data_IF_091711524063
#
_entry.id   IF_091711524063
#
_cell.length_a   1.000
_cell.length_b   1.000
_cell.length_c   1.000
_cell.angle_alpha   90.00
_cell.angle_beta   90.00
_cell.angle_gamma   90.00
#
_symmetry.space_group_name_H-M   'P 1'
#
loop_
_entity.id
_entity.type
_entity.pdbx_description
1 polymer ?
#
# COMPACT_ATOMS: atom_id res chain seq x y z
N UNK A 1 6.00 -22.19 -18.78
CA UNK A 1 6.15 -20.44 -18.87
C UNK A 1 6.38 -19.62 -17.79
N UNK A 2 6.90 -19.13 -16.60
CA UNK A 2 6.80 -18.43 -15.54
C UNK A 2 5.48 -17.29 -15.44
N UNK A 3 4.84 -16.42 -14.79
CA UNK A 3 4.42 -15.23 -14.95
C UNK A 3 3.43 -14.93 -13.95
N UNK A 4 2.74 -13.58 -13.58
CA UNK A 4 2.66 -12.66 -12.58
C UNK A 4 0.86 -12.80 -13.18
N UNK A 5 0.39 -12.90 -12.05
CA UNK A 5 -1.24 -12.95 -11.71
C UNK A 5 -1.79 -11.05 -11.81
N UNK A 6 -1.87 -10.64 -12.93
CA UNK A 6 -2.32 -9.07 -12.57
C UNK A 6 -3.49 -8.64 -12.67
N UNK A 7 -4.15 -9.58 -13.10
CA UNK A 7 -5.83 -9.58 -13.28
C UNK A 7 -6.51 -10.69 -13.12
N UNK A 8 -7.92 -11.00 -11.98
CA UNK A 8 -8.38 -11.96 -12.01
C UNK A 8 -10.44 -11.74 -11.80
N UNK A 9 -10.91 -12.25 -13.23
CA UNK A 9 -12.13 -11.58 -13.30
C UNK A 9 -13.07 -13.04 -13.81
N UNK A 10 -14.08 -13.62 -13.19
CA UNK A 10 -15.23 -14.28 -13.46
C UNK A 10 -14.54 -16.09 -13.43
N UNK A 11 -13.14 -16.13 -13.12
CA UNK A 11 -12.66 -17.25 -12.83
C UNK A 11 -11.55 -17.15 -14.46
N UNK A 12 -11.17 -16.05 -14.86
CA UNK A 12 -10.14 -16.46 -15.60
C UNK A 12 -8.78 -15.25 -15.00
N UNK A 13 -7.82 -15.38 -15.40
CA UNK A 13 -6.73 -15.07 -14.64
C UNK A 13 -5.94 -14.46 -15.93
N UNK A 14 -5.37 -12.96 -15.80
CA UNK A 14 -4.69 -12.23 -17.06
C UNK A 14 -3.00 -12.91 -16.10
N UNK A 15 -2.47 -12.99 -16.75
CA UNK A 15 -1.27 -13.20 -16.46
C UNK A 15 0.02 -12.40 -17.09
N UNK A 16 0.68 -11.54 -16.89
CA UNK A 16 2.11 -10.61 -17.60
C UNK A 16 3.24 -11.99 -17.31
N UNK A 17 3.45 -12.68 -18.46
CA UNK A 17 4.69 -13.48 -18.29
C UNK A 17 5.69 -13.41 -18.72
N UNK A 18 7.05 -13.65 -18.88
CA UNK A 18 8.56 -13.54 -18.57
C UNK A 18 9.01 -13.07 -19.96
N UNK A 19 7.71 -13.28 -21.27
CA UNK A 19 8.42 -12.74 -22.58
C UNK A 19 7.60 -11.62 -22.91
N UNK A 20 7.28 -10.46 -21.64
CA UNK A 20 6.43 -9.28 -21.67
C UNK A 20 5.03 -9.60 -22.31
N UNK A 21 4.30 -10.32 -22.64
CA UNK A 21 3.11 -10.82 -22.83
C UNK A 21 2.03 -11.18 -22.39
N UNK A 22 0.48 -11.00 -22.61
CA UNK A 22 -0.44 -11.54 -21.66
C UNK A 22 -1.26 -12.45 -22.23
N UNK A 23 -1.21 -13.56 -21.24
CA UNK A 23 -2.44 -14.44 -21.71
C UNK A 23 -3.25 -14.32 -20.52
N UNK A 24 -4.68 -15.10 -21.67
CA UNK A 24 -5.35 -15.46 -20.77
C UNK A 24 -5.94 -16.46 -20.11
N UNK A 25 -5.82 -17.04 -18.99
CA UNK A 25 -5.75 -18.25 -18.55
C UNK A 25 -6.84 -19.11 -17.27
N UNK A 26 -7.12 -20.15 -17.30
CA UNK A 26 -7.96 -20.35 -16.14
C UNK A 26 -7.59 -21.48 -15.43
N UNK A 27 -7.45 -21.38 -14.26
CA UNK A 27 -6.69 -22.12 -12.88
C UNK A 27 -7.50 -23.74 -13.72
N UNK A 28 -6.80 -24.53 -13.10
CA UNK A 28 -7.11 -25.94 -13.28
C UNK A 28 -7.58 -26.58 -11.91
N UNK A 29 -8.95 -27.27 -12.23
CA UNK A 29 -9.58 -27.32 -11.21
C UNK A 29 -8.71 -28.18 -10.09
N UNK A 30 -7.72 -28.36 -9.71
CA UNK A 30 -6.66 -28.90 -8.98
C UNK A 30 -6.54 -27.80 -7.61
N UNK A 31 -6.44 -26.46 -8.08
CA UNK A 31 -6.43 -25.61 -7.09
C UNK A 31 -8.20 -25.53 -6.33
N UNK A 32 -9.13 -26.04 -6.53
CA UNK A 32 -10.39 -26.30 -5.44
C UNK A 32 -10.47 -27.06 -4.68
N UNK A 33 -9.43 -28.38 -4.95
CA UNK A 33 -9.01 -29.52 -3.91
C UNK A 33 -8.01 -28.66 -2.96
N UNK A 34 -7.17 -28.46 -3.38
CA UNK A 34 -5.66 -27.77 -2.39
C UNK A 34 -6.60 -26.51 -1.78
N UNK A 35 -7.82 -26.09 -1.69
CA UNK A 35 -8.17 -24.55 -0.91
C UNK A 35 -7.71 -23.49 -1.35
N UNK A 36 -6.50 -23.37 -2.34
CA UNK A 36 -5.51 -22.41 -2.69
C UNK A 36 -6.16 -21.93 -3.78
N UNK A 37 -6.89 -20.63 -3.52
CA UNK A 37 -7.42 -19.97 -5.02
C UNK A 37 -6.12 -18.69 -5.30
N UNK A 38 -5.96 -18.67 -6.48
CA UNK A 38 -5.38 -17.74 -7.02
C UNK A 38 -5.79 -16.09 -6.75
N UNK A 39 -4.54 -15.68 -6.08
CA UNK A 39 -5.03 -13.83 -6.25
C UNK A 39 -3.81 -13.01 -6.72
N UNK A 40 -4.53 -12.25 -6.64
CA UNK A 40 -3.89 -10.88 -7.94
C UNK A 40 -2.44 -11.04 -7.35
N UNK A 41 -1.14 -10.80 -8.02
CA UNK A 41 -0.28 -10.51 -7.84
C UNK A 41 0.80 -11.91 -7.21
N UNK A 42 0.06 -13.13 -7.15
CA UNK A 42 0.59 -14.22 -7.24
C UNK A 42 1.71 -15.01 -8.61
N UNK A 43 2.96 -15.17 -7.94
CA UNK A 43 3.65 -15.82 -9.44
C UNK A 43 2.83 -17.06 -9.80
N UNK A 44 3.04 -17.41 -10.63
CA UNK A 44 2.40 -19.03 -11.53
C UNK A 44 3.27 -19.24 -12.32
N UNK A 45 3.19 -20.54 -12.62
CA UNK A 45 3.49 -21.25 -14.11
C UNK A 45 2.00 -21.41 -14.94
N UNK A 46 2.35 -21.03 -16.11
CA UNK A 46 1.03 -21.56 -17.31
C UNK A 46 1.44 -22.54 -17.93
N UNK A 47 0.86 -23.24 -18.61
CA UNK A 47 0.73 -24.14 -19.65
C UNK A 47 0.03 -23.34 -21.01
N UNK A 48 1.12 -22.84 -22.04
CA UNK A 48 0.06 -21.92 -22.97
C UNK A 48 -0.35 -22.99 -23.65
N UNK A 49 -1.78 -23.14 -24.29
CA UNK A 49 -2.44 -23.83 -25.08
C UNK A 49 -2.82 -23.18 -26.33
N UNK A 50 -2.91 -21.96 -26.67
CA UNK A 50 -2.87 -21.18 -27.78
C UNK A 50 -2.13 -19.75 -28.00
N UNK A 51 -0.84 -20.23 -28.90
CA UNK A 51 0.18 -18.51 -28.84
C UNK A 51 -0.41 -17.78 -29.39
N UNK A 52 -1.18 -17.64 -30.81
CA UNK A 52 -2.20 -16.62 -31.16
C UNK A 52 -3.16 -15.73 -30.77
N UNK A 53 -3.86 -16.74 -29.88
CA UNK A 53 -4.74 -16.15 -29.15
C UNK A 53 -4.63 -15.99 -27.72
N UNK A 54 -3.07 -16.05 -27.67
CA UNK A 54 -2.90 -15.75 -25.78
C UNK A 54 -3.66 -16.12 -24.69
N UNK A 55 -3.92 -17.39 -24.69
CA UNK A 55 -4.34 -18.25 -24.24
C UNK A 55 -3.48 -19.44 -23.43
N UNK A 56 -4.06 -19.52 -22.01
CA UNK A 56 -3.34 -20.86 -21.51
C UNK A 56 -4.04 -21.07 -19.66
N UNK A 57 -3.66 -21.85 -18.96
CA UNK A 57 -3.95 -22.42 -18.34
C UNK A 57 -2.86 -22.54 -17.19
N UNK A 58 -3.37 -22.08 -15.89
CA UNK A 58 -2.21 -21.60 -14.55
C UNK A 58 -2.25 -23.31 -14.25
N UNK A 59 -0.42 -23.76 -14.36
CA UNK A 59 -0.80 -25.45 -13.82
C UNK A 59 0.41 -25.10 -11.97
N UNK A 60 0.42 -23.79 -11.51
CA UNK A 60 0.94 -23.63 -10.45
C UNK A 60 0.72 -22.32 -10.08
N UNK A 61 0.84 -22.62 -8.58
CA UNK A 61 0.99 -21.16 -8.03
C UNK A 61 2.16 -21.50 -7.19
N UNK A 62 3.12 -20.73 -7.00
CA UNK A 62 4.90 -20.80 -6.63
C UNK A 62 4.39 -20.00 -5.14
N UNK A 63 5.39 -20.37 -4.50
CA UNK A 63 5.32 -19.94 -3.20
C UNK A 63 4.80 -18.52 -2.84
N UNK A 64 4.01 -18.27 -1.77
CA UNK A 64 3.99 -16.80 -1.63
C UNK A 64 5.31 -16.46 -0.54
N UNK A 65 5.52 -15.20 -0.92
CA UNK A 65 6.16 -14.24 0.22
C UNK A 65 5.57 -13.55 1.48
N UNK A 66 4.22 -13.13 1.24
CA UNK A 66 2.80 -13.16 2.08
C UNK A 66 1.54 -12.92 1.53
N UNK A 67 0.81 -12.59 1.47
CA UNK A 67 -0.71 -12.42 1.12
C UNK A 67 -1.41 -11.91 2.35
N UNK A 68 -2.09 -10.35 1.89
CA UNK A 68 -3.12 -9.31 1.98
C UNK A 68 -4.46 -9.74 2.24
N UNK A 69 -4.90 -9.72 3.39
CA UNK A 69 -6.86 -10.43 2.93
C UNK A 69 -7.16 -8.92 2.50
N UNK A 70 -7.46 -7.79 2.64
CA UNK A 70 -7.54 -6.76 2.59
C UNK A 70 -6.58 -5.91 1.73
N UNK A 71 -6.48 -5.89 0.78
CA UNK A 71 -7.13 -5.99 -0.43
C UNK A 71 -6.70 -7.57 -0.59
N UNK A 72 -7.54 -8.44 -1.06
CA UNK A 72 -7.23 -9.81 -1.73
C UNK A 72 -5.73 -9.81 -2.41
N UNK A 73 -4.76 -9.79 -2.20
CA UNK A 73 -3.15 -9.76 -3.46
C UNK A 73 -2.16 -10.33 -2.19
N UNK A 74 -1.60 -10.76 -3.24
CA UNK A 74 -0.05 -11.75 -2.63
C UNK A 74 0.92 -11.02 -3.04
N UNK A 75 2.60 -11.59 -2.79
CA UNK A 75 3.55 -10.75 -2.84
C UNK A 75 3.70 -9.64 -3.09
N UNK A 76 3.18 -8.87 -2.15
CA UNK A 76 3.46 -7.36 -1.90
C UNK A 76 4.80 -6.84 -0.94
N UNK A 77 5.98 -6.17 -1.58
CA UNK A 77 6.88 -6.16 -0.97
C UNK A 77 6.86 -4.87 -0.03
N UNK A 78 6.05 -3.58 -0.36
CA UNK A 78 5.69 -2.39 0.24
C UNK A 78 4.53 -2.17 -0.30
N UNK A 79 3.53 -0.96 1.09
CA UNK A 79 2.57 -0.17 0.15
C UNK A 79 3.28 1.54 0.16
N UNK A 80 2.72 1.84 -1.11
CA UNK A 80 2.68 3.17 -1.14
C UNK A 80 1.79 4.00 -1.27
N UNK A 81 1.98 5.05 0.26
CA UNK A 81 0.35 5.48 0.78
C UNK A 81 0.44 7.31 0.44
N UNK A 82 -0.69 7.13 -0.23
CA UNK A 82 -0.23 8.71 -1.13
C UNK A 82 -1.41 9.68 -0.58
N UNK A 83 -1.35 10.45 -0.14
CA UNK A 83 -2.42 11.71 0.33
C UNK A 83 -1.81 13.16 -0.25
N UNK A 84 -2.63 14.14 -0.13
CA UNK A 84 -2.79 15.29 -0.73
C UNK A 84 -1.79 16.64 0.49
N UNK A 85 -1.17 17.19 -0.49
CA UNK A 85 -0.73 18.23 0.41
C UNK A 85 -2.12 19.14 0.93
N UNK A 86 -2.77 19.45 -0.64
CA UNK A 86 -4.25 20.37 -0.41
C UNK A 86 -5.11 19.67 -1.77
N UNK A 87 -6.29 19.72 -1.61
CA UNK A 87 -7.67 19.68 -2.45
C UNK A 87 -7.51 17.76 -2.55
N UNK A 88 -7.79 17.16 -1.93
CA UNK A 88 -8.23 17.25 -0.32
C UNK A 88 -6.88 17.87 0.47
N UNK A 89 -7.22 18.32 1.29
CA UNK A 89 -6.63 18.68 2.92
C UNK A 89 -6.26 16.89 3.54
N UNK A 90 -4.91 16.54 3.77
CA UNK A 90 -4.53 15.32 4.57
C UNK A 90 -5.19 15.32 5.92
N UNK A 91 -6.02 13.74 5.62
CA UNK A 91 -6.26 13.25 6.54
C UNK A 91 -5.57 12.37 7.64
N UNK A 92 -5.09 12.89 8.51
CA UNK A 92 -3.70 11.96 9.72
C UNK A 92 -4.14 10.81 10.03
N UNK A 93 -5.11 10.97 10.41
CA UNK A 93 -5.51 9.43 11.48
C UNK A 93 -6.17 8.81 10.07
N UNK A 94 -6.27 9.19 8.93
CA UNK A 94 -6.42 8.09 7.97
C UNK A 94 -5.57 7.57 7.39
N UNK A 95 -4.28 8.73 7.57
CA UNK A 95 -2.84 8.21 7.03
C UNK A 95 -3.12 7.07 8.09
N UNK A 96 -2.74 6.93 9.41
CA UNK A 96 -2.20 6.41 10.47
C UNK A 96 -2.95 4.99 10.59
N UNK A 97 -4.02 4.98 10.08
CA UNK A 97 -4.72 3.69 9.48
C UNK A 97 -4.18 2.90 8.47
N UNK A 98 -3.70 3.86 7.51
CA UNK A 98 -2.87 2.77 6.40
C UNK A 98 -1.76 1.90 7.26
N UNK A 99 -0.99 3.24 7.58
CA UNK A 99 0.12 2.53 8.55
C UNK A 99 0.17 1.80 9.04
N UNK A 100 -0.74 2.09 10.31
CA UNK A 100 -0.96 0.78 11.37
C UNK A 100 -1.31 -0.90 10.68
N UNK A 101 -2.16 -0.66 9.58
CA UNK A 101 -2.25 -1.75 9.00
C UNK A 101 -1.42 -2.50 8.05
N UNK A 102 -0.42 -1.44 7.26
CA UNK A 102 0.71 -1.76 7.14
C UNK A 102 1.77 -2.75 8.14
N UNK A 103 2.22 -1.95 9.55
CA UNK A 103 2.67 -2.56 10.70
C UNK A 103 2.04 -3.79 11.07
N UNK A 104 0.63 -4.09 11.14
CA UNK A 104 0.37 -5.42 11.23
C UNK A 104 0.92 -6.94 10.33
N UNK A 105 0.45 -6.23 8.93
CA UNK A 105 0.70 -7.21 8.12
C UNK A 105 2.67 -7.04 7.73
N UNK A 106 3.36 -6.65 8.13
CA UNK A 106 4.95 -6.80 8.45
C UNK A 106 5.11 -5.77 6.70
N UNK A 107 4.29 -5.00 6.24
CA UNK A 107 4.70 -4.34 4.74
C UNK A 107 4.71 -2.94 4.67
N UNK A 108 6.43 -2.89 4.61
CA UNK A 108 7.20 -1.47 5.02
C UNK A 108 6.07 -0.61 4.16
N UNK A 109 6.02 0.43 4.58
CA UNK A 109 5.27 1.81 4.06
C UNK A 109 6.21 2.36 3.39
N UNK A 110 6.00 3.53 2.75
CA UNK A 110 6.16 4.38 2.20
C UNK A 110 5.00 5.79 2.07
N UNK A 111 5.64 6.62 2.40
CA UNK A 111 4.58 7.98 2.28
C UNK A 111 4.33 8.86 1.47
N UNK A 112 4.02 8.86 0.43
CA UNK A 112 4.06 10.03 -0.54
C UNK A 112 2.80 11.38 -0.75
N UNK A 113 3.36 12.27 -0.01
CA UNK A 113 2.44 13.56 0.02
C UNK A 113 2.51 14.11 -1.42
N UNK A 114 1.45 14.28 -2.08
CA UNK A 114 1.29 15.03 -3.38
C UNK A 114 1.11 16.31 -3.62
N UNK A 115 1.24 17.03 -4.86
CA UNK A 115 0.71 18.24 -5.03
C UNK A 115 1.53 19.62 -3.95
N UNK A 116 2.66 18.76 -3.70
CA UNK A 116 3.89 19.59 -3.13
C UNK A 116 3.67 21.39 -3.25
N UNK A 117 3.40 21.55 -4.95
CA UNK A 117 3.22 22.86 -5.30
C UNK A 117 2.55 23.48 -4.80
N UNK A 118 1.51 23.38 -3.92
CA UNK A 118 0.16 23.49 -3.07
C UNK A 118 0.39 23.84 -1.61
N UNK A 119 2.05 23.64 -1.29
CA UNK A 119 2.36 23.18 0.11
C UNK A 119 3.18 24.53 0.75
N UNK A 120 3.37 25.05 1.64
CA UNK A 120 4.45 25.59 2.19
C UNK A 120 5.47 24.59 2.87
N UNK A 121 6.56 25.77 2.64
CA UNK A 121 7.91 24.85 3.22
C UNK A 121 8.25 24.32 4.73
N UNK A 122 7.11 25.25 5.22
CA UNK A 122 7.23 24.61 6.79
C UNK A 122 6.49 23.36 7.34
N UNK A 123 5.53 23.17 6.22
CA UNK A 123 4.41 21.97 6.64
C UNK A 123 5.02 20.98 5.93
N UNK A 124 5.79 20.84 4.52
CA UNK A 124 6.63 20.25 4.40
C UNK A 124 7.88 19.63 5.45
N UNK A 125 8.49 20.14 5.90
CA UNK A 125 9.61 19.94 6.83
C UNK A 125 8.91 19.17 8.33
N UNK A 126 7.70 20.12 8.51
CA UNK A 126 6.66 19.17 10.16
C UNK A 126 6.52 18.24 9.48
N UNK A 127 6.35 17.77 8.20
CA UNK A 127 5.36 16.05 7.62
C UNK A 127 6.77 15.28 7.55
N UNK A 128 7.73 16.03 7.21
CA UNK A 128 8.94 15.08 7.32
C UNK A 128 9.70 14.77 8.44
N UNK A 129 9.29 15.16 9.33
CA UNK A 129 10.28 15.01 10.53
C UNK A 129 9.05 14.35 11.34
N UNK A 130 7.95 14.36 11.12
CA UNK A 130 6.77 13.45 11.80
C UNK A 130 6.91 12.33 11.74
N UNK A 131 7.18 12.03 10.14
CA UNK A 131 7.36 10.23 9.84
C UNK A 131 8.85 9.83 9.78
N UNK A 132 9.29 10.75 8.99
CA UNK A 132 10.64 9.99 8.58
C UNK A 132 11.79 9.58 10.31
N UNK A 133 11.61 10.13 11.49
CA UNK A 133 12.46 10.23 12.42
C UNK A 133 11.85 8.61 13.01
N UNK A 134 10.88 8.00 12.56
CA UNK A 134 10.07 6.83 12.80
C UNK A 134 10.33 5.86 12.00
N UNK A 135 10.92 5.41 11.31
CA UNK A 135 12.08 4.86 10.01
C UNK A 135 10.95 4.83 9.05
N UNK A 136 9.78 5.53 8.92
CA UNK A 136 9.38 5.65 7.59
C UNK A 136 9.92 6.63 6.21
N UNK A 137 9.81 6.27 4.99
CA UNK A 137 10.21 6.24 3.80
C UNK A 137 8.92 7.96 3.62
N UNK A 138 9.19 8.76 3.15
CA UNK A 138 8.47 10.22 3.52
C UNK A 138 9.07 11.15 2.06
N UNK A 139 7.99 11.32 0.94
CA UNK A 139 8.15 11.35 -0.53
C UNK A 139 7.38 13.09 -0.52
N UNK A 140 8.09 13.78 -1.55
CA UNK A 140 6.82 14.99 -1.30
C UNK A 140 7.11 15.13 -3.04
N UNK A 141 5.79 15.12 -3.64
CA UNK A 141 5.69 15.09 -5.37
C UNK A 141 4.79 15.93 -5.44
N UNK A 142 4.92 16.63 -6.99
CA UNK A 142 3.78 17.24 -7.93
C UNK A 142 3.61 16.22 -9.32
N UNK A 143 2.55 15.86 -9.46
CA UNK A 143 2.56 15.63 -10.75
C UNK A 143 2.27 16.60 -11.88
N UNK A 144 2.12 17.90 -11.60
CA UNK A 144 1.71 19.00 -12.25
C UNK A 144 3.36 19.53 -12.80
N UNK A 145 3.96 19.76 -11.78
CA UNK A 145 5.69 20.45 -12.07
C UNK A 145 6.99 18.82 -12.26
N UNK A 146 6.11 17.92 -12.17
CA UNK A 146 7.16 16.58 -12.36
C UNK A 146 7.62 16.66 -10.81
N UNK A 147 8.04 16.97 -9.94
CA UNK A 147 8.93 16.91 -8.88
C UNK A 147 8.54 15.82 -7.98
N UNK A 148 9.35 15.15 -7.72
CA UNK A 148 9.47 13.60 -7.18
C UNK A 148 9.30 12.67 -7.39
N UNK A 149 9.38 12.76 -9.00
CA UNK A 149 8.30 11.57 -9.67
C UNK A 149 9.96 10.83 -10.03
N UNK A 150 10.98 10.84 -10.30
CA UNK A 150 12.26 10.34 -9.51
C UNK A 150 12.68 9.48 -8.92
N UNK A 151 12.58 10.07 -7.82
CA UNK A 151 12.51 9.49 -6.14
C UNK A 151 11.23 8.49 -5.99
N UNK A 152 10.31 8.63 -6.28
CA UNK A 152 9.26 7.33 -6.68
C UNK A 152 9.59 6.63 -7.69
N UNK A 153 10.16 6.75 -8.64
CA UNK A 153 10.74 5.70 -9.29
C UNK A 153 11.86 4.50 -9.21
N UNK A 154 12.71 5.25 -8.34
CA UNK A 154 13.57 4.61 -7.29
C UNK A 154 13.02 3.73 -6.44
N UNK A 155 12.50 4.14 -5.38
CA UNK A 155 11.83 3.39 -4.82
C UNK A 155 10.83 2.51 -4.98
N UNK A 156 9.91 2.56 -5.94
CA UNK A 156 9.50 1.13 -6.53
C UNK A 156 10.19 0.56 -7.38
N UNK A 157 11.44 0.52 -7.30
CA UNK A 157 12.24 -0.30 -8.64
C UNK A 157 12.30 -1.67 -8.11
N UNK A 158 11.72 -2.39 -9.05
CA UNK A 158 12.13 -4.08 -8.61
C UNK A 158 11.15 -4.55 -7.58
N UNK A 159 9.94 -3.59 -7.28
CA UNK A 159 9.20 -4.30 -6.28
C UNK A 159 7.71 -4.15 -6.82
N UNK A 160 6.91 -5.41 -6.11
CA UNK A 160 5.65 -4.93 -5.78
C UNK A 160 4.93 -4.66 -5.40
N UNK A 161 4.37 -2.81 -5.28
CA UNK A 161 3.90 -1.56 -4.47
C UNK A 161 2.53 -2.06 -4.37
N UNK A 162 1.79 -2.03 -3.66
CA UNK A 162 0.35 -1.65 -3.21
C UNK A 162 0.12 -0.50 -3.13
N UNK A 163 -0.90 0.44 -3.58
CA UNK A 163 -1.22 1.71 -3.53
C UNK A 163 -2.40 2.30 -2.92
N UNK A 164 -2.27 3.08 -1.88
CA UNK A 164 -3.03 3.37 -0.80
C UNK A 164 -3.32 4.81 -0.83
N UNK A 165 -4.80 5.32 -0.30
CA UNK A 165 -4.68 6.50 0.11
C UNK A 165 -6.23 7.15 -0.55
N UNK A 166 -6.93 7.91 -0.23
CA UNK A 166 -8.24 8.56 -0.47
C UNK A 166 -8.48 9.07 -2.10
N UNK A 167 -9.90 9.73 -2.00
CA UNK A 167 -9.83 9.83 -3.45
C UNK A 167 -9.34 11.38 -4.08
N UNK A 168 -9.02 11.38 -4.87
CA UNK A 168 -8.93 12.82 -5.17
C UNK A 168 -7.07 13.66 -5.08
N UNK A 169 -6.28 12.63 -4.32
CA UNK A 169 -5.00 12.37 -3.90
C UNK A 169 -3.88 12.56 -5.27
N UNK A 170 -4.27 12.05 -6.40
CA UNK A 170 -3.24 12.22 -7.90
C UNK A 170 -3.02 9.93 -7.60
N UNK A 171 -3.28 8.93 -6.98
CA UNK A 171 -2.61 8.23 -7.55
C UNK A 171 -2.91 7.70 -8.71
N UNK A 172 -4.02 7.91 -9.44
CA UNK A 172 -3.53 7.57 -10.81
C UNK A 172 -3.07 8.77 -11.82
N UNK A 173 -2.97 9.92 -11.57
CA UNK A 173 -1.83 10.63 -12.20
C UNK A 173 -0.45 10.61 -11.83
N UNK A 174 -0.58 10.03 -10.43
CA UNK A 174 1.16 9.77 -10.56
C UNK A 174 1.53 8.14 -11.39
N UNK A 175 0.62 7.19 -11.29
CA UNK A 175 0.40 6.06 -11.62
C UNK A 175 0.69 6.32 -13.67
N UNK A 176 0.12 6.74 -14.22
CA UNK A 176 0.21 7.69 -15.49
C UNK A 176 1.38 8.00 -15.30
N UNK A 177 2.26 9.00 -14.70
CA UNK A 177 3.44 9.81 -15.01
C UNK A 177 4.02 8.85 -15.06
N UNK A 178 4.35 7.51 -14.36
CA UNK A 178 5.21 6.73 -14.12
C UNK A 178 5.35 5.59 -15.45
N UNK A 179 4.17 5.19 -16.01
CA UNK A 179 3.35 4.16 -17.36
C UNK A 179 3.80 5.24 -18.43
N UNK A 180 3.51 6.54 -18.32
CA UNK A 180 4.02 7.23 -19.68
C UNK A 180 5.65 7.00 -20.35
N UNK A 181 6.64 7.04 -19.12
CA UNK A 181 7.78 6.81 -19.20
C UNK A 181 8.26 5.71 -19.55
N UNK A 182 7.67 4.36 -19.10
CA UNK A 182 7.46 2.69 -19.53
C UNK A 182 7.44 2.78 -21.02
N UNK A 183 6.52 3.51 -21.53
CA UNK A 183 6.07 3.44 -23.04
C UNK A 183 6.67 4.54 -24.21
N UNK A 184 7.51 5.06 -23.47
CA UNK A 184 8.20 5.58 -24.40
C UNK A 184 9.94 5.10 -24.70
N UNK A 185 10.33 4.24 -23.37
CA UNK A 185 11.36 3.20 -23.51
C UNK A 185 10.64 1.93 -24.39
N UNK A 186 9.93 1.37 -23.98
CA UNK A 186 9.80 0.17 -24.52
C UNK A 186 8.92 -0.09 -25.65
N UNK A 187 7.95 0.96 -26.35
CA UNK A 187 7.41 1.12 -27.59
C UNK A 187 6.07 0.69 -27.45
N UNK A 188 5.74 -0.30 -27.07
CA UNK A 188 4.34 -1.14 -27.58
C UNK A 188 3.37 -1.51 -26.01
N UNK A 189 3.79 -1.50 -24.93
CA UNK A 189 2.76 -2.66 -24.18
C UNK A 189 1.76 -2.27 -23.80
N UNK A 190 1.15 -0.73 -24.20
CA UNK A 190 0.01 -0.02 -23.59
C UNK A 190 -1.47 -0.38 -23.97
N UNK A 191 -1.40 -0.50 -25.59
CA UNK A 191 -2.63 -0.56 -26.36
C UNK A 191 -4.01 -1.70 -25.40
N UNK A 192 -3.54 -2.48 -25.21
CA UNK A 192 -4.63 -3.55 -24.49
C UNK A 192 -4.77 -3.15 -23.01
N UNK A 193 -3.89 -2.60 -22.35
CA UNK A 193 -4.17 -2.08 -21.03
C UNK A 193 -5.24 -0.59 -20.99
N UNK A 194 -5.26 -0.06 -21.89
CA UNK A 194 -6.12 1.29 -21.80
C UNK A 194 -7.84 1.19 -22.19
N UNK A 195 -8.49 -0.39 -21.84
CA UNK A 195 -9.74 -0.52 -22.19
C UNK A 195 -10.35 -0.61 -20.68
N UNK A 196 -10.35 0.21 -20.03
CA UNK A 196 -10.67 0.46 -19.01
C UNK A 196 -10.62 1.64 -17.63
N UNK A 197 -11.40 2.81 -18.61
CA UNK A 197 -11.67 3.93 -17.84
C UNK A 197 -13.17 3.15 -17.29
N UNK A 198 -13.09 2.43 -15.91
CA UNK A 198 -14.25 3.23 -15.27
C UNK A 198 -14.53 1.95 -14.19
N UNK A 199 -14.64 2.85 -12.62
CA UNK A 199 -14.95 2.36 -11.47
C UNK A 199 -13.89 0.77 -11.39
N UNK A 200 -12.96 0.65 -11.10
CA UNK A 200 -12.36 -0.66 -10.82
C UNK A 200 -12.83 -1.42 -9.54
N UNK A 201 -13.44 -2.35 -9.54
CA UNK A 201 -14.18 -2.97 -8.74
C UNK A 201 -13.44 -4.04 -8.16
N UNK A 202 -11.90 -3.94 -9.23
CA UNK A 202 -11.18 -5.54 -8.73
C UNK A 202 -10.01 -5.02 -8.98
N UNK A 203 -9.28 -6.01 -7.55
CA UNK A 203 -7.19 -5.57 -7.92
C UNK A 203 -6.90 -5.93 -9.15
N UNK A 204 -5.89 -5.07 -9.85
CA UNK A 204 -5.08 -4.72 -10.54
C UNK A 204 -3.74 -4.30 -10.50
N UNK A 205 -2.53 -5.03 -11.26
CA UNK A 205 -1.72 -5.34 -11.49
C UNK A 205 -1.28 -4.27 -12.33
N UNK A 206 -0.14 -2.90 -12.20
CA UNK A 206 -0.10 -1.95 -13.95
C UNK A 206 1.66 -2.12 -13.25
N UNK A 207 2.05 -3.04 -14.56
CA UNK A 207 3.26 -2.96 -14.77
C UNK A 207 4.14 -0.89 -15.23
N UNK A 208 5.14 -0.82 -14.52
CA UNK A 208 5.32 0.49 -14.54
C UNK A 208 6.72 0.80 -14.64
N UNK A 209 7.70 -0.92 -14.89
CA UNK A 209 8.82 -1.11 -15.35
C UNK A 209 9.37 -2.16 -15.35
N UNK A 210 10.19 -2.49 -15.23
CA UNK A 210 11.25 -4.09 -15.41
C UNK A 210 11.06 -4.27 -14.02
N UNK A 211 10.18 -5.54 -14.20
CA UNK A 211 10.41 -6.11 -12.59
C UNK A 211 9.28 -5.35 -11.33
N UNK A 212 8.98 -4.35 -11.71
CA UNK A 212 8.65 -3.26 -10.76
C UNK A 212 6.89 -2.98 -11.45
N UNK A 213 6.39 -3.21 -10.33
CA UNK A 213 4.52 -3.27 -10.19
C UNK A 213 3.69 -2.41 -9.61
N UNK A 214 2.72 -2.08 -9.83
CA UNK A 214 1.83 -1.30 -8.84
C UNK A 214 0.30 -1.70 -8.70
N UNK A 215 -0.07 -1.90 -7.68
CA UNK A 215 -1.06 -2.64 -7.21
C UNK A 215 -2.36 -1.91 -6.95
N UNK A 216 -3.42 -1.34 -8.01
CA UNK A 216 -4.30 -0.45 -7.81
C UNK A 216 -5.71 -1.51 -7.27
N UNK A 217 -5.75 -1.32 -6.10
CA UNK A 217 -6.75 -1.79 -4.96
C UNK A 217 -7.86 -1.05 -4.75
N UNK A 218 -9.26 -0.87 -5.29
CA UNK A 218 -9.98 -0.37 -4.79
C UNK A 218 -10.72 -0.64 -3.57
N UNK A 219 -11.13 0.04 -2.91
CA UNK A 219 -11.47 0.33 -1.01
C UNK A 219 -10.79 0.29 -0.44
N UNK A 220 -9.68 1.03 -0.35
CA UNK A 220 -8.13 0.91 0.38
C UNK A 220 -9.03 2.49 0.91
N UNK A 221 -10.05 3.10 0.79
CA UNK A 221 -10.39 4.76 0.88
C UNK A 221 -11.37 4.76 2.40
N UNK A 222 -11.43 3.33 2.59
CA UNK A 222 -12.40 3.49 4.80
C UNK A 222 -12.09 2.58 4.87
N UNK A 223 -10.79 2.71 5.72
CA UNK A 223 -10.58 1.48 6.77
C UNK A 223 -10.98 1.83 8.03
N UNK A 224 -11.14 0.62 8.14
CA UNK A 224 -11.93 0.67 9.89
C UNK A 224 -10.70 -0.83 10.21
N UNK A 225 -9.76 -0.25 11.49
CA UNK A 225 -9.23 -1.24 12.03
C UNK A 225 -10.36 -2.71 12.72
N UNK A 226 -10.63 -3.25 12.28
CA UNK A 226 -11.78 -4.31 12.56
C UNK A 226 -11.80 -5.47 13.75
N UNK A 227 -10.10 -5.93 13.25
CA UNK A 227 -9.14 -6.87 13.91
C UNK A 227 -7.58 -6.62 14.68
N UNK A 228 -7.83 -5.36 15.30
CA UNK A 228 -7.08 -5.28 16.06
C UNK A 228 -8.04 -4.58 17.73
N UNK A 229 -7.93 -5.04 18.51
CA UNK A 229 -8.31 -4.62 19.72
C UNK A 229 -7.47 -3.11 20.21
N UNK A 230 -8.12 -2.29 21.05
CA UNK A 230 -7.24 -1.39 21.71
C UNK A 230 -6.16 -1.33 23.11
N UNK A 231 -5.92 -1.86 23.38
CA UNK A 231 -4.84 -2.48 23.93
C UNK A 231 -3.83 -2.85 23.17
N UNK A 232 -3.98 -3.60 22.00
CA UNK A 232 -3.01 -3.76 20.83
C UNK A 232 -2.28 -2.67 19.93
N UNK A 233 -3.31 -1.51 19.81
CA UNK A 233 -3.25 -0.44 19.00
C UNK A 233 -0.94 0.25 19.32
N UNK A 234 -1.15 0.33 20.44
CA UNK A 234 -0.29 1.08 20.81
C UNK A 234 1.29 0.49 20.34
N UNK A 235 1.21 -0.49 19.81
CA UNK A 235 2.32 -2.01 19.14
C UNK A 235 2.58 -1.64 17.52
N UNK A 236 1.42 -0.89 17.03
CA UNK A 236 1.53 -0.47 15.76
C UNK A 236 2.19 1.17 15.80
N UNK A 237 2.45 1.81 16.70
CA UNK A 237 3.14 3.05 16.82
C UNK A 237 4.92 3.01 17.16
N UNK A 238 5.55 2.76 15.58
CA UNK A 238 7.20 2.20 16.68
C UNK A 238 7.63 3.25 17.18
N UNK A 239 7.21 5.03 17.10
CA UNK A 239 7.70 5.66 17.93
C UNK A 239 7.51 5.39 19.35
N UNK A 240 6.51 4.66 20.12
CA UNK A 240 6.24 4.49 21.64
C UNK A 240 7.39 3.35 22.01
N UNK A 241 8.04 2.56 21.07
CA UNK A 241 8.29 1.38 21.44
C UNK A 241 10.09 1.80 22.05
N UNK A 242 10.41 3.04 21.83
CA UNK A 242 11.64 3.65 22.45
C UNK A 242 11.26 4.14 24.03
N UNK A 243 10.08 3.95 24.10
CA UNK A 243 10.24 5.01 25.53
C UNK A 243 8.87 3.81 26.76
N UNK A 244 8.87 2.49 26.48
CA UNK A 244 7.52 2.01 26.78
C UNK A 244 8.32 1.31 27.88
N UNK A 245 10.16 0.98 27.59
CA UNK A 245 10.76 0.49 29.07
C UNK A 245 10.71 1.61 30.23
N UNK A 246 10.24 3.36 29.74
CA UNK A 246 10.76 4.09 31.02
C UNK A 246 9.09 4.08 31.41
N UNK A 247 8.38 3.12 31.24
CA UNK A 247 6.62 3.26 31.80
C UNK A 247 6.57 2.46 33.12
N UNK A 248 6.39 3.16 34.45
CA UNK A 248 6.03 2.74 35.41
C UNK A 248 5.53 1.32 35.57
N UNK A 249 4.41 1.28 35.01
CA UNK A 249 3.51 0.01 34.71
C UNK A 249 3.51 -0.79 33.73
N UNK A 250 3.64 -1.75 33.55
CA UNK A 250 3.72 -2.96 32.41
C UNK A 250 1.82 -2.79 32.00
N UNK A 251 1.92 -2.82 30.74
CA UNK A 251 0.64 -2.72 30.00
C UNK A 251 0.35 -1.49 30.16
N UNK A 252 1.24 0.01 30.09
CA UNK A 252 1.00 0.96 30.10
C UNK A 252 0.05 1.27 28.59
N UNK A 253 -0.92 1.88 28.39
CA UNK A 253 -1.65 2.37 27.37
C UNK A 253 -1.45 3.67 26.87
N UNK A 254 -0.48 4.45 27.85
CA UNK A 254 0.21 5.95 27.49
C UNK A 254 -1.40 7.03 27.58
N UNK A 255 -2.05 6.56 27.93
CA UNK A 255 -3.32 7.76 27.84
C UNK A 255 -3.20 7.94 29.64
N UNK A 256 -3.50 7.76 30.58
CA UNK A 256 -4.41 8.15 31.46
C UNK A 256 -3.23 7.76 32.85
N UNK A 257 -2.12 7.04 32.63
CA UNK A 257 -1.21 6.21 33.57
C UNK A 257 -0.12 7.78 34.20
N UNK A 258 0.07 7.60 35.37
CA UNK A 258 0.96 8.23 35.66
C UNK A 258 2.59 8.19 34.97
N UNK A 259 3.14 8.26 35.39
CA UNK A 259 4.84 7.94 35.01
C UNK A 259 5.31 7.01 34.04
N UNK A 260 4.57 7.55 32.69
CA UNK A 260 4.74 7.35 31.66
C UNK A 260 5.68 7.86 30.46
N UNK A 261 6.58 6.49 30.13
CA UNK A 261 7.56 7.66 29.33
C UNK A 261 7.27 8.18 27.89
N UNK A 262 6.24 7.49 27.46
CA UNK A 262 5.91 7.88 26.08
C UNK A 262 4.64 9.72 26.45
N UNK A 263 4.46 9.56 27.42
CA UNK A 263 3.87 10.91 27.78
C UNK A 263 5.16 11.87 28.11
N UNK A 264 5.70 11.44 28.94
CA UNK A 264 6.97 11.74 29.16
C UNK A 264 8.10 12.82 27.47
N UNK A 265 8.13 11.55 26.52
CA UNK A 265 9.06 11.97 25.29
C UNK A 265 7.93 13.19 24.44
N UNK A 266 6.78 12.77 24.93
CA UNK A 266 5.95 13.76 24.32
C UNK A 266 5.75 15.24 24.20
N UNK A 267 5.81 15.31 25.57
CA UNK A 267 6.23 16.63 26.96
C UNK A 267 7.41 17.39 26.48
N UNK A 268 8.62 16.60 26.00
CA UNK A 268 10.04 16.56 25.30
C UNK A 268 9.89 16.79 23.92
N UNK A 269 8.54 16.90 23.46
CA UNK A 269 8.64 16.93 21.66
C UNK A 269 9.47 15.77 20.86
N UNK A 270 10.22 14.92 21.83
CA UNK A 270 10.47 13.81 20.77
C UNK A 270 9.41 12.80 20.23
N UNK A 271 8.04 13.04 20.49
CA UNK A 271 6.68 12.22 19.82
C UNK A 271 6.57 12.92 19.27
N UNK A 272 5.91 12.69 18.08
CA UNK A 272 4.62 14.85 17.47
C UNK A 272 4.08 14.26 18.31
N UNK A 273 3.03 15.36 18.62
CA UNK A 273 1.79 15.58 19.10
C UNK A 273 0.42 15.55 17.76
N UNK A 274 1.24 15.13 16.72
CA UNK A 274 0.13 15.22 15.69
C UNK A 274 -0.06 12.81 15.82
N UNK A 275 1.13 12.38 15.38
CA UNK A 275 1.00 10.93 16.05
C UNK A 275 0.33 10.70 17.23
N UNK A 276 0.47 11.48 18.77
CA UNK A 276 0.02 11.24 19.71
C UNK A 276 -1.62 10.66 19.81
N UNK A 277 -2.06 12.34 19.23
CA UNK A 277 -3.69 12.61 19.10
C UNK A 277 -4.00 11.49 18.16
N UNK A 278 -3.68 11.26 17.43
CA UNK A 278 -4.22 10.68 16.50
C UNK A 278 -4.58 8.89 17.12
N UNK A 279 -3.34 8.80 17.77
CA UNK A 279 -3.11 7.45 18.60
C UNK A 279 -4.40 7.47 19.46
N UNK A 280 -5.11 8.47 20.37
CA UNK A 280 -5.69 8.66 21.51
C UNK A 280 -6.93 8.39 20.73
N UNK A 281 -7.41 9.37 19.39
CA UNK A 281 -8.55 9.16 18.81
C UNK A 281 -8.46 7.82 18.18
N UNK A 282 -7.52 6.79 17.28
CA UNK A 282 -7.85 5.60 17.05
C UNK A 282 -8.30 4.82 18.28
N UNK A 283 -7.53 4.57 19.65
CA UNK A 283 -8.26 4.13 20.79
C UNK A 283 -9.41 4.65 21.14
N UNK A 284 -9.75 5.72 21.08
CA UNK A 284 -11.16 5.67 21.78
C UNK A 284 -12.22 5.31 20.83
N UNK A 285 -11.73 5.00 19.38
CA UNK A 285 -12.51 4.43 18.37
C UNK A 285 -12.77 2.77 18.48
N UNK A 286 -11.52 2.05 19.04
CA UNK A 286 -11.59 1.09 18.81
C UNK A 286 -12.73 0.42 20.18
N UNK A 287 -11.95 1.42 21.23
CA UNK A 287 -13.13 0.75 22.27
C UNK A 287 -14.25 1.34 22.71
N UNK A 288 -14.56 2.45 21.49
CA UNK A 288 -16.37 2.41 21.42
C UNK A 288 -17.01 0.78 20.78
N UNK A 289 -16.49 0.94 19.57
CA UNK A 289 -16.86 -0.31 18.88
C UNK A 289 -17.35 -1.50 20.15
N UNK A 290 -15.93 -1.58 20.93
CA UNK A 290 -16.03 -3.18 21.79
C UNK A 290 -17.42 -3.08 22.34
N UNK A 291 -18.28 -1.94 22.96
CA UNK A 291 -19.61 -1.54 23.90
C UNK A 291 -20.62 -2.11 22.74
N UNK A 292 -20.47 -2.88 21.15
CA UNK A 292 -21.55 -2.75 20.49
C UNK A 292 -21.51 -4.22 19.93
#
# INVERSE_FOLDING_TARGET
>A
MQGKIIKGIAGFYYIYAENDEIYECKAKGIFRKDKQKPLVGDNVEIEVLDEQEKEGSVTAILPRKNSLIRPAVANVDQAFVIFAMENPKPNFMLLDRFLIMMEKENVPAVICFNKKDLAKQEELEFLYETYKSWGYDVIFSSTFNGEGLDEIREILKGKTTVVAGPSGVGKSSITNALQENVQMETGEISKKLKRGKHTTRHSQVIPVGHDTYLMDTPGFSSLYLTDIEEQELKAYFPEFRRYEEQCRFQGCRHIHEPDCGVKAALAEHEISQLRYEDYLGLYNELKEKRRF
#
